data_IF_627320756475
#
_entry.id   IF_627320756475
#
_cell.length_a   1.000
_cell.length_b   1.000
_cell.length_c   1.000
_cell.angle_alpha   90.00
_cell.angle_beta   90.00
_cell.angle_gamma   90.00
#
_symmetry.space_group_name_H-M   'P 1'
#
loop_
_entity.id
_entity.type
_entity.pdbx_description
1 polymer ?
#
# COMPACT_ATOMS: atom_id res chain seq x y z
N UNK A 1 31.40 8.59 -34.16
CA UNK A 1 31.07 7.38 -33.61
C UNK A 1 30.04 7.24 -32.13
N UNK A 2 28.66 7.08 -32.79
CA UNK A 2 27.71 7.15 -31.77
C UNK A 2 27.68 5.82 -30.75
N UNK A 3 28.05 6.54 -29.55
CA UNK A 3 27.74 5.58 -28.22
C UNK A 3 26.54 5.01 -27.63
N UNK A 4 26.14 4.16 -28.24
CA UNK A 4 24.72 3.55 -27.81
C UNK A 4 24.34 3.38 -26.15
N UNK A 5 24.28 4.36 -25.61
CA UNK A 5 24.45 3.58 -24.22
C UNK A 5 22.72 2.76 -24.06
N UNK A 6 22.96 1.51 -23.84
CA UNK A 6 22.37 0.78 -23.24
C UNK A 6 21.88 1.11 -22.23
N UNK A 7 20.67 1.29 -22.30
CA UNK A 7 19.64 2.01 -20.57
C UNK A 7 19.53 0.36 -20.01
N UNK A 8 20.47 0.20 -19.21
CA UNK A 8 20.34 -0.71 -18.24
C UNK A 8 18.76 -0.86 -17.57
N UNK A 9 18.09 -1.64 -17.79
CA UNK A 9 16.88 -2.01 -16.95
C UNK A 9 16.91 -2.13 -15.75
N UNK A 10 16.52 -1.18 -14.58
CA UNK A 10 17.03 -1.20 -13.16
C UNK A 10 16.39 -2.87 -13.03
N UNK A 11 17.41 -3.42 -12.75
CA UNK A 11 16.77 -4.69 -11.96
C UNK A 11 16.43 -4.63 -10.35
N UNK A 12 14.90 -4.87 -10.18
CA UNK A 12 14.23 -4.99 -9.49
C UNK A 12 14.71 -5.70 -8.21
N UNK A 13 14.86 -5.05 -6.84
CA UNK A 13 15.68 -6.21 -6.01
C UNK A 13 15.11 -6.49 -4.92
N UNK A 14 14.99 -7.75 -4.31
CA UNK A 14 14.32 -8.35 -3.20
C UNK A 14 13.79 -7.16 -2.39
N UNK A 15 14.39 -6.45 -2.25
CA UNK A 15 13.86 -5.56 -1.24
C UNK A 15 12.83 -4.71 -2.17
N UNK A 16 12.54 -4.38 -2.96
CA UNK A 16 11.70 -3.40 -3.71
C UNK A 16 10.38 -4.70 -3.92
N UNK A 17 10.78 -5.78 -4.11
CA UNK A 17 10.00 -6.86 -4.20
C UNK A 17 9.13 -6.78 -3.40
N UNK A 18 9.79 -6.89 -1.90
CA UNK A 18 8.91 -6.82 -0.81
C UNK A 18 8.75 -5.83 -0.16
N UNK A 19 8.70 -4.56 -0.50
CA UNK A 19 8.42 -3.86 -0.06
C UNK A 19 7.02 -3.23 -1.05
N UNK A 20 7.09 -3.75 -2.19
CA UNK A 20 6.06 -3.41 -3.33
C UNK A 20 5.14 -4.45 -2.35
N UNK A 21 5.12 -5.59 -2.66
CA UNK A 21 4.55 -7.09 -2.09
C UNK A 21 3.72 -6.51 -0.63
N UNK A 22 4.43 -6.00 0.10
CA UNK A 22 3.87 -5.55 1.50
C UNK A 22 2.57 -4.08 1.60
N UNK A 23 2.91 -3.46 0.24
CA UNK A 23 2.14 -2.33 0.08
C UNK A 23 0.85 -2.66 -0.76
N UNK A 24 0.96 -3.83 -1.40
CA UNK A 24 -0.22 -4.40 -2.25
C UNK A 24 -1.71 -5.15 -1.27
N UNK A 25 -0.65 -5.96 -0.73
CA UNK A 25 -1.32 -6.72 0.49
C UNK A 25 -1.71 -5.46 1.36
N UNK A 26 -1.52 -4.49 1.92
CA UNK A 26 -2.33 -3.47 2.93
C UNK A 26 -3.00 -2.42 2.08
N UNK A 27 -3.00 -2.56 0.93
CA UNK A 27 -3.81 -1.55 -0.47
C UNK A 27 -5.50 -2.68 -0.02
N UNK A 28 -5.03 -3.65 -0.35
CA UNK A 28 -6.19 -4.51 -1.29
C UNK A 28 -6.80 -5.09 0.83
N UNK A 29 -6.40 -5.10 1.69
CA UNK A 29 -7.02 -5.17 3.10
C UNK A 29 -7.82 -4.23 3.65
N UNK A 30 -7.33 -2.82 3.05
CA UNK A 30 -8.21 -1.69 3.38
C UNK A 30 -9.40 -1.26 2.27
N UNK A 31 -9.44 -2.00 1.14
CA UNK A 31 -10.03 -1.91 -0.01
C UNK A 31 -11.43 -2.43 0.74
N UNK A 32 -11.17 -3.41 1.08
CA UNK A 32 -11.99 -5.11 1.13
C UNK A 32 -12.47 -4.32 2.80
N UNK A 33 -11.62 -3.88 3.65
CA UNK A 33 -12.77 -3.42 4.81
C UNK A 33 -13.08 -1.57 4.50
N UNK A 34 -13.06 -1.16 3.66
CA UNK A 34 -14.11 -0.16 2.96
C UNK A 34 -15.08 -0.45 2.38
N UNK A 35 -15.19 -1.26 1.77
CA UNK A 35 -16.24 -1.58 0.58
C UNK A 35 -17.17 -2.91 1.19
N UNK A 36 -16.67 -3.52 2.48
CA UNK A 36 -17.01 -4.20 3.00
C UNK A 36 -17.88 -3.72 4.39
N UNK A 37 -17.52 -2.67 4.29
CA UNK A 37 -18.18 -1.59 6.22
C UNK A 37 -17.57 -2.33 7.18
N UNK A 38 -16.62 -2.44 7.15
CA UNK A 38 -15.57 -3.15 8.35
C UNK A 38 -15.48 -2.01 9.75
N UNK A 39 -15.43 -1.11 9.25
CA UNK A 39 -15.11 0.36 9.43
C UNK A 39 -15.90 1.25 8.86
N UNK A 40 -16.25 2.66 9.79
CA UNK A 40 -17.26 3.55 9.08
C UNK A 40 -16.15 4.52 8.50
N UNK A 41 -17.17 4.96 7.10
CA UNK A 41 -16.20 5.86 6.10
C UNK A 41 -14.82 7.13 6.39
N UNK A 42 -15.44 7.92 8.07
CA UNK A 42 -14.76 8.41 8.01
C UNK A 42 -13.34 7.95 8.72
N UNK A 43 -13.42 6.91 8.96
CA UNK A 43 -11.52 5.96 9.47
C UNK A 43 -11.20 5.79 7.74
N UNK A 44 -11.46 6.29 6.51
CA UNK A 44 -10.67 6.59 5.59
C UNK A 44 -10.31 7.28 5.21
N UNK A 45 -9.04 7.91 4.71
CA UNK A 45 -8.69 8.80 3.74
C UNK A 45 -8.65 7.80 2.33
N UNK A 46 -8.13 9.09 1.08
CA UNK A 46 -8.21 8.85 0.23
C UNK A 46 -6.50 9.38 -0.32
N UNK A 47 -5.90 8.13 -0.97
CA UNK A 47 -4.28 8.67 -0.90
C UNK A 47 -4.25 8.39 -2.49
N UNK A 48 -3.54 9.66 -3.31
CA UNK A 48 -3.20 9.56 -4.84
C UNK A 48 -1.99 8.73 -4.91
N UNK A 49 -1.96 8.06 -5.87
CA UNK A 49 -1.10 7.15 -6.08
C UNK A 49 -1.12 7.79 -7.77
N UNK A 50 0.11 8.77 -7.84
CA UNK A 50 0.39 9.62 -9.17
C UNK A 50 0.75 8.62 -10.25
N UNK A 51 2.07 7.40 -9.93
CA UNK A 51 2.24 6.36 -11.34
C UNK A 51 1.51 5.70 -11.71
N UNK A 52 0.09 5.25 -11.15
CA UNK A 52 -0.91 4.90 -11.35
C UNK A 52 -2.16 5.48 -11.40
N UNK A 53 -1.88 6.75 -11.89
CA UNK A 53 -3.32 7.79 -11.36
C UNK A 53 -4.88 7.01 -11.20
N UNK A 54 -4.78 6.30 -10.16
CA UNK A 54 -5.33 5.93 -8.87
C UNK A 54 -5.60 6.26 -7.68
N UNK A 55 -6.81 6.67 -6.88
CA UNK A 55 -6.86 6.72 -5.50
C UNK A 55 -7.42 5.15 -4.73
N UNK A 56 -6.25 5.18 -3.28
CA UNK A 56 -6.71 4.16 -2.57
C UNK A 56 -7.44 4.48 -1.64
N UNK A 57 -8.39 3.72 -0.59
CA UNK A 57 -8.32 3.71 0.18
C UNK A 57 -7.87 3.51 1.84
N UNK A 58 -7.24 4.59 2.47
CA UNK A 58 -5.95 4.33 3.97
C UNK A 58 -7.11 4.60 4.60
N UNK A 59 -6.81 2.98 5.83
CA UNK A 59 -7.45 3.19 6.95
C UNK A 59 -6.67 4.11 7.94
N UNK A 60 -7.28 4.61 8.51
CA UNK A 60 -6.74 5.69 9.86
C UNK A 60 -6.85 4.97 11.14
N UNK A 61 -5.75 5.45 12.08
CA UNK A 61 -5.72 4.63 13.81
C UNK A 61 -6.87 5.68 14.21
N UNK A 62 -8.27 5.81 14.49
CA UNK A 62 -9.09 6.56 14.88
C UNK A 62 -9.49 5.90 16.31
N UNK A 63 -9.39 4.59 16.40
CA UNK A 63 -9.45 3.67 18.02
C UNK A 63 -8.83 2.75 18.00
N UNK A 64 -8.62 1.84 18.91
CA UNK A 64 -7.91 0.63 19.21
C UNK A 64 -8.19 -0.62 18.00
N UNK A 65 -9.66 -0.71 17.50
CA UNK A 65 -9.50 -1.51 16.60
C UNK A 65 -8.60 -1.66 15.35
N UNK A 66 -9.18 -0.22 14.31
CA UNK A 66 -8.06 0.45 13.41
C UNK A 66 -6.70 0.37 13.54
N UNK A 67 -6.37 0.75 15.05
CA UNK A 67 -4.76 0.65 15.14
C UNK A 67 -4.21 -0.66 14.62
N UNK A 68 -5.42 -1.45 15.65
CA UNK A 68 -4.59 -3.26 15.90
C UNK A 68 -4.76 -3.56 14.23
N UNK A 69 -5.48 -4.01 13.45
CA UNK A 69 -5.35 -3.56 11.82
C UNK A 69 -4.15 -3.20 10.94
N UNK A 70 -3.93 -2.19 11.47
CA UNK A 70 -2.66 -1.45 10.57
C UNK A 70 -1.41 -2.35 11.44
N UNK A 71 -1.67 -2.28 12.94
CA UNK A 71 -0.16 -2.93 13.37
C UNK A 71 -0.18 -4.23 13.16
N UNK A 72 -0.93 -4.99 12.67
CA UNK A 72 -1.19 -6.62 12.61
C UNK A 72 0.03 -6.43 10.70
N UNK A 73 -0.66 -5.45 9.96
CA UNK A 73 -0.21 -4.95 8.29
C UNK A 73 1.10 -4.32 8.28
N UNK A 74 1.35 -3.90 9.35
CA UNK A 74 2.52 -2.80 9.68
C UNK A 74 3.75 -3.63 10.24
N UNK A 75 3.69 -4.83 11.26
CA UNK A 75 4.43 -4.90 12.43
C UNK A 75 4.45 -6.69 12.32
N UNK A 76 3.58 -6.77 11.37
CA UNK A 76 3.07 -8.30 12.00
C UNK A 76 2.19 -8.87 12.96
N UNK A 77 1.59 -10.09 12.78
CA UNK A 77 0.85 -10.62 14.10
C UNK A 77 1.53 -11.11 14.42
N UNK A 78 2.04 -11.41 15.75
CA UNK A 78 2.36 -11.67 17.11
C UNK A 78 1.42 -11.85 18.27
#
# INVERSE_FOLDING_TARGET
>A
MVVAQKVKEAEITEQDSLLLTRNLLRIAIFNISYIRGLFPEKYFNDKSVPALEMKIKKLMPLDAESRRLIDWMEKGVY
#
